data_IF_290497067529
#
_entry.id   IF_290497067529
#
_cell.length_a   1.000
_cell.length_b   1.000
_cell.length_c   1.000
_cell.angle_alpha   90.00
_cell.angle_beta   90.00
_cell.angle_gamma   90.00
#
_symmetry.space_group_name_H-M   'P 1'
#
loop_
_entity.id
_entity.type
_entity.pdbx_description
1 polymer ?
#
# COMPACT_ATOMS: atom_id res chain seq x y z
N UNK A 1 0.35 -5.03 10.74
CA UNK A 1 0.24 -6.42 11.15
C UNK A 1 0.42 -6.67 9.68
N UNK A 2 0.57 -8.63 9.64
CA UNK A 2 0.48 -8.97 8.12
C UNK A 2 -0.97 -9.65 7.98
N UNK A 3 -1.90 -9.43 7.10
CA UNK A 3 -3.05 -9.95 6.42
C UNK A 3 -2.38 -11.14 5.84
N UNK A 4 -3.06 -12.34 6.23
CA UNK A 4 -2.20 -13.47 5.62
C UNK A 4 -3.14 -14.71 5.02
N UNK A 5 -4.43 -13.58 4.70
CA UNK A 5 -5.51 -14.46 4.13
C UNK A 5 -6.44 -13.79 3.80
N UNK A 6 -6.52 -12.86 2.80
CA UNK A 6 -7.65 -12.52 1.88
C UNK A 6 -8.18 -13.06 0.46
N UNK A 7 -9.48 -12.97 0.23
CA UNK A 7 -10.65 -13.32 -0.71
C UNK A 7 -10.74 -12.09 -1.44
N UNK A 8 -10.15 -12.23 -2.28
CA UNK A 8 -10.34 -11.03 -3.77
C UNK A 8 -11.40 -11.62 -4.67
N UNK A 9 -12.58 -10.77 -5.01
CA UNK A 9 -13.62 -11.85 -5.83
C UNK A 9 -12.68 -11.65 -6.85
N UNK A 10 -13.43 -12.85 -8.01
CA UNK A 10 -12.40 -13.57 -8.88
C UNK A 10 -12.81 -12.65 -10.46
N UNK A 11 -13.41 -11.61 -10.32
CA UNK A 11 -14.30 -10.48 -10.97
C UNK A 11 -13.24 -9.07 -11.01
N UNK A 12 -12.89 -8.52 -10.06
CA UNK A 12 -12.26 -7.82 -10.12
C UNK A 12 -10.56 -7.88 -10.29
N UNK A 13 -10.17 -6.64 -10.98
CA UNK A 13 -8.63 -6.51 -11.21
C UNK A 13 -8.49 -5.30 -10.17
N UNK A 14 -7.22 -5.73 -9.70
CA UNK A 14 -5.85 -4.84 -9.01
C UNK A 14 -6.01 -3.00 -10.23
N UNK A 15 -6.23 -3.51 -11.38
CA UNK A 15 -6.27 -2.12 -12.05
C UNK A 15 -7.78 -1.12 -11.71
N UNK A 16 -8.54 -1.91 -11.42
CA UNK A 16 -10.04 -1.53 -10.72
C UNK A 16 -9.86 -0.35 -10.01
N UNK A 17 -8.71 -0.89 -9.04
CA UNK A 17 -8.69 0.51 -7.70
C UNK A 17 -8.28 1.79 -8.50
N UNK A 18 -8.27 2.16 -9.55
CA UNK A 18 -7.67 3.32 -10.43
C UNK A 18 -6.60 4.00 -10.11
N UNK A 19 -5.61 3.53 -8.80
CA UNK A 19 -5.09 3.85 -8.40
C UNK A 19 -3.90 5.24 -8.80
N UNK A 20 -4.15 6.44 -8.40
CA UNK A 20 -3.38 7.57 -8.59
C UNK A 20 -2.77 8.75 -7.30
N UNK A 21 -1.99 8.70 -7.65
CA UNK A 21 -0.93 9.47 -7.01
C UNK A 21 -1.01 11.19 -7.27
N UNK A 22 -1.54 11.92 -6.56
CA UNK A 22 -1.42 13.27 -6.76
C UNK A 22 -0.57 13.93 -6.91
N UNK A 23 0.05 14.66 -7.98
CA UNK A 23 1.34 15.40 -8.00
C UNK A 23 1.61 16.74 -6.53
N UNK A 24 0.44 16.93 -6.58
CA UNK A 24 0.70 18.68 -6.08
C UNK A 24 0.86 17.97 -4.18
N UNK A 25 -0.07 16.89 -3.54
CA UNK A 25 -0.01 16.74 -2.06
C UNK A 25 0.76 15.56 -2.12
N UNK A 26 0.85 14.49 -3.39
CA UNK A 26 0.99 13.24 -2.97
C UNK A 26 0.97 12.08 -2.71
N UNK A 27 -0.71 12.88 -2.15
CA UNK A 27 -1.44 11.94 -1.76
C UNK A 27 -2.08 10.87 -2.36
N UNK A 28 -2.23 9.70 -2.03
CA UNK A 28 -2.83 8.21 -2.97
C UNK A 28 -3.87 8.39 -2.63
N UNK A 29 -5.10 8.58 -4.05
CA UNK A 29 -6.43 8.65 -4.75
C UNK A 29 -6.18 7.08 -5.31
N UNK A 30 -7.59 6.51 -4.67
CA UNK A 30 -8.21 4.93 -5.08
C UNK A 30 -9.72 4.85 -4.53
N UNK A 31 -10.32 3.66 -5.50
CA UNK A 31 -11.75 3.72 -5.23
C UNK A 31 -12.11 3.05 -3.86
N UNK A 32 -12.32 3.76 -3.13
CA UNK A 32 -12.64 2.85 -1.58
C UNK A 32 -13.67 2.37 -1.23
N UNK A 33 -14.54 2.11 -2.38
CA UNK A 33 -15.74 1.40 -2.41
C UNK A 33 -15.74 -0.41 -2.57
N UNK A 34 -14.29 0.02 -3.89
CA UNK A 34 -14.02 -1.57 -3.70
C UNK A 34 -13.25 -2.38 -2.64
N UNK A 35 -12.65 -1.36 -1.89
CA UNK A 35 -11.41 -1.99 -1.30
C UNK A 35 -12.39 -2.02 0.44
N UNK A 36 -13.63 -1.42 0.56
CA UNK A 36 -14.95 -1.68 1.55
C UNK A 36 -15.22 -2.46 1.33
N UNK A 37 -15.78 -2.91 -0.03
CA UNK A 37 -17.06 -4.60 -0.52
C UNK A 37 -15.70 -5.44 -0.06
N UNK A 38 -14.19 -5.67 -0.91
CA UNK A 38 -13.38 -6.80 -0.27
C UNK A 38 -13.52 -6.82 1.24
N UNK A 39 -13.68 -5.65 2.20
CA UNK A 39 -13.14 -5.79 3.61
C UNK A 39 -14.59 -6.43 4.22
N UNK A 40 -15.84 -5.92 3.93
CA UNK A 40 -17.32 -6.67 4.23
C UNK A 40 -17.13 -8.16 3.64
N UNK A 41 -16.82 -8.63 2.66
CA UNK A 41 -16.86 -9.80 2.34
C UNK A 41 -15.70 -10.49 3.20
N UNK A 42 -14.56 -9.91 4.11
CA UNK A 42 -13.62 -10.53 4.55
C UNK A 42 -14.20 -10.54 6.16
N UNK A 43 -14.93 -9.56 6.53
CA UNK A 43 -15.14 -9.57 8.00
C UNK A 43 -14.38 -8.83 8.76
N UNK A 44 -13.79 -7.50 7.45
CA UNK A 44 -12.34 -6.81 8.16
C UNK A 44 -12.91 -5.55 8.10
N UNK A 45 -12.54 -4.99 9.14
CA UNK A 45 -13.14 -3.25 9.48
C UNK A 45 -12.11 -2.54 8.49
N UNK A 46 -13.09 -1.70 8.07
CA UNK A 46 -12.67 -0.22 7.32
C UNK A 46 -11.60 0.65 7.75
N UNK A 47 -9.99 -0.01 7.93
CA UNK A 47 -9.10 1.02 8.49
C UNK A 47 -7.98 1.00 7.68
N UNK A 48 -7.29 2.45 7.99
CA UNK A 48 -6.15 2.55 6.93
C UNK A 48 -4.99 1.24 7.17
N UNK A 49 -4.65 0.62 8.14
CA UNK A 49 -3.60 0.19 8.56
C UNK A 49 -4.06 -1.42 7.80
N UNK A 50 -5.46 -1.44 7.43
CA UNK A 50 -5.94 -2.93 6.93
C UNK A 50 -6.34 -2.29 5.20
N UNK A 51 -6.35 -1.27 5.01
CA UNK A 51 -6.28 -1.02 3.68
C UNK A 51 -5.27 -0.51 3.38
N UNK A 52 -4.13 -0.09 3.73
CA UNK A 52 -2.72 0.17 3.00
C UNK A 52 -2.20 -2.15 2.86
N UNK A 53 -2.82 -2.38 3.90
CA UNK A 53 -2.04 -3.98 4.12
C UNK A 53 -2.89 -4.58 3.06
N UNK A 54 -3.84 -4.69 2.74
CA UNK A 54 -5.06 -5.63 1.47
C UNK A 54 -4.05 -4.94 0.79
N UNK A 55 -4.24 -3.50 -0.28
CA UNK A 55 -3.40 -3.14 -1.32
C UNK A 55 -2.00 -3.56 -1.46
N UNK A 56 -1.27 -3.63 -0.42
CA UNK A 56 -0.03 -4.42 -0.92
C UNK A 56 0.23 -5.64 -1.21
N UNK A 57 -0.69 -6.12 -0.31
CA UNK A 57 -0.55 -8.07 -0.44
C UNK A 57 -1.48 -8.52 -2.20
N UNK A 58 -2.66 -7.43 -2.37
CA UNK A 58 -3.19 -7.76 -3.82
C UNK A 58 -2.27 -7.61 -4.69
N UNK A 59 -2.03 -6.39 -4.34
CA UNK A 59 -0.45 -5.83 -5.32
C UNK A 59 0.58 -6.91 -5.72
N UNK A 60 0.93 -7.84 -4.77
CA UNK A 60 2.42 -8.50 -4.89
C UNK A 60 1.65 -10.21 -5.38
N UNK A 61 0.02 -10.31 -5.08
CA UNK A 61 -0.54 -11.79 -5.78
C UNK A 61 -0.72 -11.17 -7.08
N UNK A 62 -1.08 -9.74 -7.53
CA UNK A 62 -1.24 -9.56 -8.88
C UNK A 62 -0.13 -9.75 -9.66
N UNK A 63 0.97 -8.96 -9.39
CA UNK A 63 2.42 -9.35 -9.75
C UNK A 63 2.99 -10.68 -10.08
N UNK A 64 2.24 -11.52 -9.29
CA UNK A 64 3.12 -13.18 -9.03
C UNK A 64 1.84 -13.66 -10.35
N UNK A 65 0.83 -13.26 -10.41
CA UNK A 65 -0.08 -13.89 -11.73
C UNK A 65 0.51 -13.08 -13.34
N UNK A 66 1.30 -12.33 -12.92
CA UNK A 66 1.71 -11.84 -14.29
C UNK A 66 1.26 -10.50 -14.92
N UNK A 67 0.06 -10.02 -13.94
CA UNK A 67 -0.05 -8.78 -13.68
C UNK A 67 0.45 -7.66 -14.09
N UNK A 68 0.17 -6.43 -14.84
CA UNK A 68 0.69 -5.58 -15.60
C UNK A 68 1.01 -4.50 -13.82
N UNK A 69 2.25 -4.25 -14.14
CA UNK A 69 2.72 -2.97 -12.55
C UNK A 69 2.16 -2.27 -13.07
N UNK A 70 1.93 -1.25 -11.27
CA UNK A 70 0.98 0.00 -10.96
C UNK A 70 1.77 0.87 -10.74
N UNK A 71 2.59 2.15 -11.33
CA UNK A 71 3.17 2.97 -11.05
C UNK A 71 3.08 3.64 -9.56
N UNK A 72 2.41 3.50 -9.36
CA UNK A 72 2.18 4.24 -8.17
C UNK A 72 2.59 3.00 -6.76
N UNK A 73 2.19 1.85 -7.02
CA UNK A 73 2.48 0.65 -5.85
C UNK A 73 3.64 0.67 -6.20
N UNK A 74 4.55 0.70 -7.22
CA UNK A 74 6.13 0.07 -7.44
C UNK A 74 6.53 1.54 -6.54
N UNK A 75 5.68 2.49 -6.58
CA UNK A 75 6.85 3.98 -5.96
C UNK A 75 6.58 3.77 -4.50
N UNK A 76 5.73 3.39 -4.12
CA UNK A 76 5.21 3.05 -3.03
C UNK A 76 6.10 1.95 -1.86
N UNK A 77 5.89 0.72 -2.72
CA UNK A 77 7.21 0.04 -2.02
C UNK A 77 8.51 0.53 -2.59
N UNK A 78 9.10 1.08 -3.15
CA UNK A 78 9.99 1.55 -3.14
C UNK A 78 10.60 2.46 -1.81
N UNK A 79 9.54 3.31 -1.74
CA UNK A 79 9.83 4.12 -0.38
C UNK A 79 9.64 3.35 0.47
N UNK A 80 8.70 2.10 1.04
CA UNK A 80 8.96 1.28 2.04
C UNK A 80 10.27 0.63 2.45
N UNK A 81 10.90 0.44 1.41
CA UNK A 81 12.18 -0.17 1.25
C UNK A 81 12.94 0.35 1.18
N UNK A 82 13.26 1.91 0.90
CA UNK A 82 13.71 3.28 1.25
C UNK A 82 13.75 3.22 2.56
N UNK A 83 12.89 3.38 3.16
CA UNK A 83 12.74 4.15 4.87
C UNK A 83 13.07 2.55 5.37
N UNK A 84 13.15 1.28 5.20
CA UNK A 84 13.58 -0.37 6.07
C UNK A 84 15.05 -0.08 5.94
N UNK A 85 15.49 0.59 4.79
CA UNK A 85 16.89 1.14 4.49
C UNK A 85 17.75 2.20 5.32
N UNK A 86 16.69 3.30 5.58
CA UNK A 86 16.97 4.44 6.33
C UNK A 86 16.97 4.48 8.29
N UNK A 87 15.87 3.36 8.71
CA UNK A 87 15.54 2.84 9.75
C UNK A 87 17.02 2.80 10.92
N UNK A 88 18.34 2.77 10.25
CA UNK A 88 19.43 2.79 11.13
C UNK A 88 19.46 4.46 11.62
N UNK A 89 18.23 5.01 11.66
CA UNK A 89 19.01 6.34 12.89
C UNK A 89 20.37 6.83 12.92
N UNK A 90 21.41 7.41 11.86
CA UNK A 90 22.46 8.31 12.58
C UNK A 90 21.34 9.59 13.08
N UNK A 91 21.00 9.60 14.22
CA UNK A 91 21.48 10.81 14.48
C UNK A 91 22.37 11.69 14.79
N UNK A 92 22.64 12.33 13.42
CA UNK A 92 24.51 13.53 13.54
C UNK A 92 23.52 14.30 13.88
N UNK A 93 23.57 14.76 14.97
CA UNK A 93 23.21 16.08 15.83
C UNK A 93 24.53 16.66 16.39
N UNK A 94 25.78 17.47 15.81
CA UNK A 94 26.86 18.00 16.70
C UNK A 94 26.33 18.89 17.27
N UNK A 95 27.22 19.41 18.36
CA UNK A 95 27.47 20.31 19.18
C UNK A 95 26.78 21.58 19.67
N UNK A 96 27.26 21.71 21.20
CA UNK A 96 27.21 23.23 22.08
C UNK A 96 25.89 23.77 22.14
N UNK A 97 25.67 23.44 23.74
CA UNK A 97 24.86 24.48 24.54
C UNK A 97 25.85 24.57 25.64
N UNK A 98 26.90 25.69 25.84
CA UNK A 98 27.22 26.10 26.95
C UNK A 98 28.51 25.43 27.98
#
# INVERSE_FOLDING_TARGET
MHITKIRIPADLQFSDLRLARDPETGDIEFDAEILREICEDNDLPFSEEIVTSLMTAWYQHHRAQGGAPDQVMEQIIAEIEAEEITGVEIRGGSGSLN
#
